data_IF_823777123054
#
_entry.id   IF_823777123054
#
_cell.length_a   1.000
_cell.length_b   1.000
_cell.length_c   1.000
_cell.angle_alpha   90.00
_cell.angle_beta   90.00
_cell.angle_gamma   90.00
#
_symmetry.space_group_name_H-M   'P 1'
#
loop_
_entity.id
_entity.type
_entity.pdbx_description
1 polymer ?
#
# COMPACT_ATOMS: atom_id res chain seq x y z
N UNK A 1 7.02 -6.36 -17.04
CA UNK A 1 6.70 -7.74 -15.82
C UNK A 1 5.69 -7.19 -14.58
N UNK A 2 4.76 -7.65 -14.37
CA UNK A 2 4.05 -7.33 -13.06
C UNK A 2 4.40 -7.51 -11.24
N UNK A 3 5.61 -8.35 -11.43
CA UNK A 3 6.45 -8.74 -10.71
C UNK A 3 6.77 -7.54 -9.96
N UNK A 4 7.57 -6.50 -10.95
CA UNK A 4 8.07 -4.97 -10.59
C UNK A 4 7.22 -4.14 -9.72
N UNK A 5 5.79 -4.19 -10.11
CA UNK A 5 5.11 -3.17 -8.93
C UNK A 5 4.76 -3.85 -7.97
N UNK A 6 4.68 -5.00 -7.58
CA UNK A 6 4.65 -5.86 -6.23
C UNK A 6 5.70 -5.62 -5.45
N UNK A 7 7.34 -5.94 -5.98
CA UNK A 7 8.30 -5.52 -5.18
C UNK A 7 8.46 -4.10 -4.90
N UNK A 8 8.25 -3.34 -5.39
CA UNK A 8 8.43 -1.74 -5.24
C UNK A 8 7.47 -1.65 -3.99
N UNK A 9 6.47 -2.04 -4.44
CA UNK A 9 5.10 -1.85 -3.57
C UNK A 9 5.78 -2.35 -2.12
N UNK A 10 6.30 -3.82 -2.10
CA UNK A 10 6.28 -4.01 -1.00
C UNK A 10 7.70 -3.33 0.03
N UNK A 11 8.45 -2.76 -0.99
CA UNK A 11 9.74 -2.26 -0.51
C UNK A 11 9.22 -1.21 0.55
N UNK A 12 8.22 -0.31 -0.42
CA UNK A 12 7.81 1.07 0.18
C UNK A 12 6.97 0.57 1.40
N UNK A 13 6.22 -0.34 2.05
CA UNK A 13 5.25 -0.57 3.00
C UNK A 13 6.63 -0.98 3.84
N UNK A 14 7.24 -1.91 3.33
CA UNK A 14 8.39 -1.86 4.73
C UNK A 14 9.09 -0.83 5.53
N UNK A 15 9.48 0.10 4.22
CA UNK A 15 10.40 1.18 4.91
C UNK A 15 9.52 2.32 5.37
N UNK A 16 8.21 2.46 4.85
CA UNK A 16 7.38 3.21 5.43
C UNK A 16 6.73 2.85 7.03
N UNK A 17 6.16 1.80 6.87
CA UNK A 17 6.06 1.07 8.42
C UNK A 17 6.76 0.38 9.57
N UNK A 18 7.96 0.44 8.53
CA UNK A 18 8.47 -0.70 9.10
C UNK A 18 8.43 -1.75 10.17
N UNK A 19 8.01 -2.46 8.82
CA UNK A 19 7.38 -3.68 9.26
C UNK A 19 8.36 -4.92 8.49
N UNK A 20 7.84 -6.76 8.47
CA UNK A 20 8.88 -7.27 8.36
C UNK A 20 8.12 -7.42 6.41
N UNK A 21 8.78 -7.64 5.91
CA UNK A 21 8.31 -8.21 4.53
C UNK A 21 6.96 -9.56 4.49
N UNK A 22 7.31 -10.15 5.39
CA UNK A 22 6.83 -11.58 5.93
C UNK A 22 5.13 -11.20 6.48
N UNK A 23 4.81 -10.43 6.76
CA UNK A 23 3.78 -10.03 7.57
C UNK A 23 3.01 -9.20 6.16
N UNK A 24 3.35 -8.83 5.32
CA UNK A 24 2.90 -8.18 3.92
C UNK A 24 2.15 -8.90 2.73
N UNK A 25 1.12 -9.50 3.27
CA UNK A 25 0.50 -10.79 2.53
C UNK A 25 -0.31 -9.87 2.39
N UNK A 26 -1.14 -10.28 1.28
CA UNK A 26 -2.33 -9.61 0.24
C UNK A 26 -3.83 -9.27 1.29
N UNK A 27 -3.93 -10.86 2.07
CA UNK A 27 -5.00 -10.18 3.13
C UNK A 27 -4.61 -9.83 4.68
N UNK A 28 -2.83 -9.30 4.69
CA UNK A 28 -2.95 -8.31 6.01
C UNK A 28 -4.16 -7.40 5.93
N UNK A 29 -4.70 -6.93 7.38
CA UNK A 29 -5.28 -5.48 7.49
C UNK A 29 -4.43 -4.57 7.95
N UNK A 30 -4.12 -3.50 7.60
CA UNK A 30 -3.39 -2.66 8.18
C UNK A 30 -3.30 -2.08 9.28
N UNK A 31 -5.01 -2.00 9.85
CA UNK A 31 -5.25 -2.21 11.33
C UNK A 31 -5.08 -3.09 12.13
N UNK A 32 -5.77 -4.06 11.56
CA UNK A 32 -6.13 -5.41 12.86
C UNK A 32 -4.64 -6.00 12.49
N UNK A 33 -3.97 -6.41 11.39
CA UNK A 33 -2.91 -6.96 11.24
C UNK A 33 -1.34 -6.36 11.73
N UNK A 34 -1.30 -5.29 11.01
CA UNK A 34 -0.18 -4.54 10.66
C UNK A 34 -0.05 -3.75 11.86
N UNK A 35 -1.28 -3.51 12.79
CA UNK A 35 -1.10 -2.03 13.30
C UNK A 35 -0.84 -0.48 13.41
N UNK A 36 -1.35 -0.41 12.28
CA UNK A 36 -1.35 0.81 11.25
C UNK A 36 -2.88 1.51 11.61
N UNK A 37 -2.50 2.67 12.03
CA UNK A 37 -3.91 3.52 12.51
C UNK A 37 -4.08 4.29 11.24
N UNK A 38 -5.23 4.57 10.99
CA UNK A 38 -6.01 5.67 9.52
C UNK A 38 -4.82 7.27 9.40
N UNK A 39 -3.62 7.37 10.28
CA UNK A 39 -3.36 8.76 9.58
C UNK A 39 -1.90 7.94 8.90
N UNK A 40 -1.65 6.71 9.65
CA UNK A 40 -0.23 5.60 8.77
C UNK A 40 -0.78 5.62 7.18
N UNK A 41 -2.17 5.34 7.35
CA UNK A 41 -2.49 4.14 6.00
C UNK A 41 -2.05 5.56 5.26
N UNK A 42 -3.05 6.57 5.45
CA UNK A 42 -2.71 7.77 4.52
C UNK A 42 -1.29 8.19 3.79
N UNK A 43 -0.33 8.46 5.70
CA UNK A 43 0.98 8.60 4.90
C UNK A 43 1.61 7.54 3.86
N UNK A 44 1.22 6.02 3.89
CA UNK A 44 1.79 5.20 3.27
C UNK A 44 1.16 5.59 1.96
N UNK A 45 0.16 5.33 1.47
CA UNK A 45 -0.43 5.83 0.38
C UNK A 45 0.02 7.05 -0.35
N UNK A 46 0.36 8.12 0.34
CA UNK A 46 1.27 9.59 -0.29
C UNK A 46 2.64 8.84 -0.42
N UNK A 47 3.57 8.03 -0.02
CA UNK A 47 4.35 7.28 -0.72
C UNK A 47 4.80 6.69 -1.70
N UNK A 48 3.24 6.01 -1.88
CA UNK A 48 2.88 5.05 -3.09
C UNK A 48 2.71 6.40 -4.13
N UNK A 49 2.03 7.51 -3.85
CA UNK A 49 1.96 7.89 -4.64
C UNK A 49 3.29 8.57 -5.55
N UNK A 50 3.93 8.83 -4.43
CA UNK A 50 5.43 9.65 -5.14
C UNK A 50 6.11 8.28 -5.77
N UNK A 51 6.29 7.49 -5.43
CA UNK A 51 6.60 5.95 -5.73
C UNK A 51 6.27 5.71 -6.94
N UNK A 52 5.11 5.65 -7.96
CA UNK A 52 4.74 5.28 -8.56
C UNK A 52 3.88 6.34 -9.66
N UNK A 53 3.76 7.44 -9.15
CA UNK A 53 3.43 8.73 -10.01
C UNK A 53 2.10 8.69 -10.17
N UNK A 54 1.33 7.97 -9.24
CA UNK A 54 -0.29 8.30 -9.01
C UNK A 54 -0.69 9.35 -8.11
N UNK A 55 -1.76 9.39 -8.41
CA UNK A 55 -2.96 10.17 -7.52
C UNK A 55 -4.19 9.04 -6.92
N UNK A 56 -3.74 9.00 -5.60
CA UNK A 56 -4.98 8.29 -4.78
C UNK A 56 -5.61 9.41 -4.09
N UNK A 57 -7.10 9.76 -4.84
CA UNK A 57 -8.19 10.20 -4.16
C UNK A 57 -8.24 10.05 -2.70
N UNK A 58 -8.66 11.00 -1.57
CA UNK A 58 -8.98 9.99 -0.52
C UNK A 58 -10.11 9.21 -0.38
N UNK A 59 -10.82 9.38 -1.45
CA UNK A 59 -12.48 8.64 -1.31
C UNK A 59 -11.57 7.40 -1.73
N UNK A 60 -10.81 7.34 -2.11
CA UNK A 60 -10.09 6.00 -2.61
C UNK A 60 -9.46 5.34 -1.81
N UNK A 61 -8.58 6.06 -0.95
CA UNK A 61 -7.98 5.85 0.32
C UNK A 61 -8.58 5.75 1.74
N UNK A 62 -9.68 5.79 1.42
CA UNK A 62 -10.37 5.67 2.61
C UNK A 62 -11.22 3.88 2.16
N UNK A 63 -11.15 3.89 1.35
CA UNK A 63 -11.73 2.39 0.63
C UNK A 63 -10.69 1.24 0.80
N UNK A 64 -9.28 1.25 1.35
CA UNK A 64 -8.11 0.14 1.21
C UNK A 64 -7.86 0.44 2.56
N UNK A 65 -8.13 -1.06 2.41
CA UNK A 65 -7.83 -1.77 4.56
C UNK A 65 -7.05 -2.60 4.35
N UNK A 66 -6.90 -3.62 3.30
CA UNK A 66 -5.72 -4.95 3.21
C UNK A 66 -4.49 -4.18 2.02
N UNK A 67 -3.58 -5.00 2.34
CA UNK A 67 -2.21 -5.14 1.59
C UNK A 67 -2.71 -5.13 0.17
N UNK A 68 -3.71 -6.29 0.57
CA UNK A 68 -4.13 -6.57 -1.34
C UNK A 68 -4.74 -5.51 -1.80
N UNK A 69 -5.72 -4.90 -1.51
CA UNK A 69 -6.27 -3.64 -2.29
C UNK A 69 -5.65 -2.18 -2.81
N UNK A 70 -4.41 -2.44 -1.50
CA UNK A 70 -3.60 -1.20 -2.18
C UNK A 70 -3.03 -1.50 -3.08
N UNK A 71 -2.18 -2.78 -3.22
CA UNK A 71 -1.57 -3.14 -4.55
C UNK A 71 -2.52 -3.47 -5.75
N UNK A 72 -3.85 -3.89 -5.68
CA UNK A 72 -4.90 -3.97 -6.90
C UNK A 72 -5.08 -2.52 -7.22
N UNK A 73 -5.36 -1.36 -6.31
CA UNK A 73 -4.98 -0.23 -6.68
C UNK A 73 -4.18 0.39 -7.28
N UNK A 74 -2.69 0.61 -7.07
CA UNK A 74 -1.94 0.60 -8.11
C UNK A 74 -1.69 -0.04 -9.25
N UNK A 75 -2.21 -0.87 -9.48
CA UNK A 75 -1.80 -2.03 -10.35
C UNK A 75 -2.69 -1.35 -11.70
N UNK A 76 -4.31 -0.88 -10.83
CA UNK A 76 -5.43 -0.12 -12.05
C UNK A 76 -5.07 1.23 -12.31
N UNK A 77 -4.03 1.91 -11.33
CA UNK A 77 -3.93 3.20 -11.85
C UNK A 77 -2.60 3.58 -12.50
N UNK A 78 -1.92 2.41 -12.72
CA UNK A 78 -0.98 2.10 -14.31
C UNK A 78 -1.29 1.29 -15.51
N UNK A 79 -2.22 0.77 -15.42
CA UNK A 79 -2.70 0.07 -16.09
C UNK A 79 -2.77 1.07 -17.53
#
# INVERSE_FOLDING_TARGET
MSNDIDSRLTRVLVEELDLEEEKLVPEANFEEDLDVDSLGVVELLMALEDEFGVEIPDEEAEQITTVGEAAALIHQKLS
#
